data_IF_411241889477
#
_entry.id   IF_411241889477
#
_cell.length_a   1.000
_cell.length_b   1.000
_cell.length_c   1.000
_cell.angle_alpha   90.00
_cell.angle_beta   90.00
_cell.angle_gamma   90.00
#
_symmetry.space_group_name_H-M   'P 1'
#
loop_
_entity.id
_entity.type
_entity.pdbx_description
1 polymer ?
#
# COMPACT_ATOMS: atom_id res chain seq x y z
N UNK A 1 -8.75 53.00 12.40
CA UNK A 1 -6.99 54.00 11.12
C UNK A 1 -6.45 52.97 10.75
N UNK A 2 -6.66 52.92 9.75
CA UNK A 2 -5.41 51.77 9.09
C UNK A 2 -3.93 52.95 9.35
N UNK A 3 -3.33 51.93 9.08
CA UNK A 3 -1.52 52.45 9.95
C UNK A 3 -0.69 51.44 9.36
N UNK A 4 0.44 52.61 8.43
CA UNK A 4 1.52 51.22 7.66
C UNK A 4 2.66 51.16 8.16
N UNK A 5 2.77 50.02 8.14
CA UNK A 5 3.99 49.14 8.72
C UNK A 5 5.23 49.35 8.04
N UNK A 6 6.27 49.37 8.84
CA UNK A 6 7.50 48.94 8.28
C UNK A 6 8.21 47.58 7.88
N UNK A 7 7.98 47.11 6.91
CA UNK A 7 8.60 45.88 6.59
C UNK A 7 10.14 45.39 5.90
N UNK A 8 10.53 46.27 5.03
CA UNK A 8 12.00 45.94 4.82
C UNK A 8 12.47 47.28 4.68
N UNK A 9 13.99 47.65 4.94
CA UNK A 9 14.70 47.96 4.19
C UNK A 9 16.12 47.24 3.38
N UNK A 10 16.05 47.58 2.34
CA UNK A 10 16.76 46.19 1.33
C UNK A 10 17.37 47.49 0.21
N UNK A 11 18.23 46.59 -0.48
CA UNK A 11 18.90 47.08 -1.58
C UNK A 11 18.71 46.25 -2.89
N UNK A 12 17.90 45.23 -2.30
CA UNK A 12 17.52 44.36 -3.64
C UNK A 12 15.82 44.82 -4.02
N UNK A 13 15.83 44.17 -4.85
CA UNK A 13 14.36 44.76 -5.44
C UNK A 13 12.95 43.57 -5.35
N UNK A 14 13.45 43.00 -4.01
CA UNK A 14 12.15 42.34 -3.01
C UNK A 14 11.81 42.34 -1.69
N UNK A 15 10.88 42.05 -1.19
CA UNK A 15 10.97 41.85 0.20
C UNK A 15 9.54 40.93 0.41
N UNK A 16 10.18 40.16 1.57
CA UNK A 16 9.17 39.12 1.54
C UNK A 16 8.20 39.89 2.88
N UNK A 17 7.15 40.07 3.07
CA UNK A 17 6.10 40.87 4.06
C UNK A 17 5.34 39.21 4.52
N UNK A 18 5.86 38.54 4.10
CA UNK A 18 5.01 36.83 5.12
C UNK A 18 4.36 37.45 6.26
N UNK A 19 5.54 37.54 7.34
CA UNK A 19 5.22 37.78 8.59
C UNK A 19 4.75 39.21 9.36
N UNK A 20 4.39 40.47 7.68
CA UNK A 20 3.33 41.23 8.75
C UNK A 20 1.91 40.89 7.72
N UNK A 21 1.53 40.00 7.77
CA UNK A 21 -0.09 39.61 7.32
C UNK A 21 -0.53 38.54 8.22
N UNK A 22 -1.28 39.37 8.64
CA UNK A 22 -2.06 38.93 9.88
C UNK A 22 -3.14 37.62 9.71
N UNK A 23 -3.95 38.54 8.80
CA UNK A 23 -4.93 37.79 8.13
C UNK A 23 -4.94 38.09 6.78
N UNK A 24 -5.33 36.86 5.85
CA UNK A 24 -4.40 36.82 4.55
C UNK A 24 -6.29 36.64 3.74
N UNK A 25 -7.29 36.69 4.35
CA UNK A 25 -8.38 37.65 3.84
C UNK A 25 -8.69 38.65 3.55
N UNK A 26 -8.10 39.97 4.53
CA UNK A 26 -8.28 41.07 4.44
C UNK A 26 -7.51 41.65 3.06
N UNK A 27 -7.90 42.70 2.44
CA UNK A 27 -7.50 43.58 1.90
C UNK A 27 -6.21 44.09 2.34
N UNK A 28 -4.32 44.33 1.30
CA UNK A 28 -3.24 44.62 1.45
C UNK A 28 -3.20 45.77 0.46
N UNK A 29 -2.16 46.77 1.01
CA UNK A 29 -1.54 47.64 -0.05
C UNK A 29 0.07 47.66 0.59
N UNK A 30 0.67 47.71 -0.05
CA UNK A 30 2.27 48.15 -0.22
C UNK A 30 2.47 49.36 -0.89
N UNK A 31 3.47 50.04 -0.07
CA UNK A 31 4.09 50.95 -0.47
C UNK A 31 5.42 50.84 -0.73
N UNK A 32 6.66 51.93 -1.52
CA UNK A 32 8.05 51.58 -1.42
C UNK A 32 8.55 53.20 -2.23
N UNK A 33 9.48 53.49 -1.34
CA UNK A 33 10.23 54.59 -1.68
C UNK A 33 11.92 54.13 -1.73
N UNK A 34 12.12 54.82 -2.31
CA UNK A 34 14.00 54.81 -2.81
C UNK A 34 14.71 55.57 -1.78
N UNK A 35 15.84 55.42 -0.81
CA UNK A 35 16.75 56.21 -0.32
C UNK A 35 18.26 56.34 -0.37
N UNK A 36 18.77 57.17 -1.06
CA UNK A 36 20.01 57.54 -1.18
C UNK A 36 20.69 58.67 -0.44
N UNK A 37 21.18 57.73 0.66
CA UNK A 37 22.03 58.78 1.44
C UNK A 37 20.86 59.50 2.54
N UNK A 38 20.36 60.48 2.66
CA UNK A 38 19.65 61.52 3.03
C UNK A 38 18.37 61.56 2.52
N UNK A 39 18.42 61.77 0.95
CA UNK A 39 17.54 61.60 0.11
C UNK A 39 16.75 60.49 0.01
N UNK A 40 15.05 61.66 -0.25
CA UNK A 40 14.28 59.72 -0.25
C UNK A 40 13.30 60.18 -1.56
N UNK A 41 12.72 59.68 -1.99
CA UNK A 41 11.90 59.58 -3.38
C UNK A 41 10.53 59.74 -3.03
N UNK A 42 9.59 59.80 -3.24
CA UNK A 42 8.24 59.79 -3.12
C UNK A 42 7.87 58.69 -3.27
N UNK A 43 6.74 58.11 -2.74
CA UNK A 43 6.21 56.60 -2.04
C UNK A 43 5.66 56.30 -3.67
N UNK A 44 5.81 55.12 -3.84
CA UNK A 44 4.79 54.19 -4.90
C UNK A 44 3.67 53.01 -4.44
N UNK A 45 2.71 53.07 -4.27
CA UNK A 45 1.84 52.08 -3.66
C UNK A 45 1.15 51.12 -4.90
N UNK A 46 1.25 50.29 -4.48
CA UNK A 46 0.83 48.99 -5.05
C UNK A 46 -0.92 49.23 -5.33
N UNK A 47 -0.96 47.94 -6.04
CA UNK A 47 -2.73 47.76 -6.54
C UNK A 47 -3.36 47.17 -5.19
N UNK A 48 -4.87 47.04 -4.48
CA UNK A 48 -5.07 46.22 -4.15
C UNK A 48 -4.79 44.69 -3.91
N UNK A 49 -4.20 44.10 -2.52
CA UNK A 49 -3.89 42.71 -2.58
C UNK A 49 -4.69 42.03 -1.97
N UNK A 50 -5.31 40.39 -1.85
CA UNK A 50 -5.57 39.79 -1.19
C UNK A 50 -5.32 38.09 -1.01
N UNK A 51 -4.77 38.13 -0.21
CA UNK A 51 -3.64 36.66 -0.13
C UNK A 51 -4.43 35.10 -0.83
N UNK A 52 -5.74 34.95 0.12
CA UNK A 52 -6.65 34.01 -0.47
C UNK A 52 -7.25 34.31 -1.98
N UNK A 53 -7.50 35.36 -2.30
CA UNK A 53 -8.32 35.59 -3.74
C UNK A 53 -6.77 35.21 -4.81
N UNK A 54 -5.62 36.16 -4.40
CA UNK A 54 -4.36 36.51 -5.44
C UNK A 54 -3.71 35.57 -5.43
N UNK A 55 -3.18 34.92 -4.30
CA UNK A 55 -2.09 33.92 -3.84
C UNK A 55 -2.41 32.36 -4.42
N UNK A 56 -0.68 31.93 -5.01
CA UNK A 56 -0.91 30.97 -5.49
C UNK A 56 -0.82 29.35 -4.24
N UNK A 57 -1.36 28.49 -4.41
CA UNK A 57 -1.64 27.41 -3.82
C UNK A 57 -0.65 26.04 -4.31
N UNK A 58 0.20 25.47 -3.62
CA UNK A 58 0.92 24.57 -3.81
C UNK A 58 -0.19 22.93 -3.90
N UNK A 59 0.25 22.43 -4.88
CA UNK A 59 -0.44 21.04 -4.88
C UNK A 59 -1.01 20.21 -3.95
N UNK A 60 -1.79 19.30 -3.61
CA UNK A 60 -1.88 18.67 -2.76
C UNK A 60 -1.14 17.36 -2.69
N UNK A 61 -0.57 16.67 -1.68
CA UNK A 61 0.26 15.63 -2.02
C UNK A 61 -0.77 14.30 -2.35
N UNK A 62 -0.37 13.22 -3.11
CA UNK A 62 -1.21 12.10 -3.49
C UNK A 62 0.14 10.93 -2.60
N UNK A 63 -1.34 9.99 -2.16
CA UNK A 63 -0.92 8.92 -1.78
C UNK A 63 -1.95 7.94 -1.98
N UNK A 64 -0.91 6.33 -2.39
CA UNK A 64 -1.49 5.44 -3.46
C UNK A 64 -1.12 4.08 -2.08
N UNK A 65 -2.35 3.37 -1.66
CA UNK A 65 -2.18 2.28 -1.27
C UNK A 65 -3.09 1.34 -1.70
N UNK A 66 -2.42 0.19 -2.19
CA UNK A 66 -3.37 -1.36 -3.13
C UNK A 66 -4.10 -2.00 -1.68
N UNK A 67 -5.31 -3.13 -1.89
CA UNK A 67 -5.83 -3.60 -1.60
C UNK A 67 -6.26 -4.89 -2.63
N UNK A 68 -6.44 -5.83 -2.41
CA UNK A 68 -6.99 -6.78 -3.35
C UNK A 68 -7.78 -6.71 -4.86
N UNK A 69 -9.10 -5.94 -4.27
CA UNK A 69 -10.11 -5.57 -5.32
C UNK A 69 -9.88 -3.88 -5.11
N UNK A 70 -9.07 -3.15 -4.91
CA UNK A 70 -9.41 -1.47 -4.63
C UNK A 70 -8.40 -0.78 -4.15
N UNK A 71 -8.16 0.12 -4.23
CA UNK A 71 -6.56 1.18 -4.46
C UNK A 71 -7.78 2.38 -3.45
N UNK A 72 -7.01 2.62 -2.30
CA UNK A 72 -7.14 3.68 -1.49
C UNK A 72 -6.04 4.82 -1.96
N UNK A 73 -6.51 6.20 -1.81
CA UNK A 73 -6.10 7.54 -2.48
C UNK A 73 -5.79 8.10 -1.44
N UNK A 74 -4.77 8.62 -0.72
CA UNK A 74 -4.77 9.57 0.31
C UNK A 74 -4.49 11.06 -0.47
N UNK A 75 -5.20 11.98 -0.22
CA UNK A 75 -5.09 13.20 -0.19
C UNK A 75 -4.70 14.33 0.69
N UNK A 76 -3.39 14.54 1.30
CA UNK A 76 -3.09 15.33 1.98
C UNK A 76 -2.93 17.09 1.81
N UNK A 77 -3.10 17.52 2.61
CA UNK A 77 -4.05 19.12 2.24
C UNK A 77 -2.57 19.74 2.06
N UNK A 78 -2.60 20.86 1.15
CA UNK A 78 -1.16 21.59 0.80
C UNK A 78 -1.09 22.46 2.33
N UNK A 79 0.50 22.64 2.50
CA UNK A 79 1.23 22.96 3.47
C UNK A 79 1.42 24.80 3.62
N UNK A 80 0.84 25.13 4.88
CA UNK A 80 1.34 26.65 5.03
C UNK A 80 2.58 26.98 5.98
N UNK A 81 3.09 27.42 5.28
CA UNK A 81 4.16 28.16 6.77
C UNK A 81 3.71 28.72 7.43
N UNK A 82 3.51 28.84 9.13
CA UNK A 82 3.08 29.46 9.97
C UNK A 82 4.47 29.99 10.43
N UNK A 83 4.30 31.31 11.65
CA UNK A 83 5.58 32.01 12.01
C UNK A 83 6.14 30.72 13.03
N UNK A 84 4.84 29.66 13.56
CA UNK A 84 5.48 28.93 14.39
C UNK A 84 6.13 27.31 14.00
N UNK A 85 7.83 27.50 13.14
CA UNK A 85 8.58 26.48 12.53
C UNK A 85 7.53 25.38 11.62
N UNK A 86 6.52 24.82 12.00
CA UNK A 86 5.96 23.60 11.37
C UNK A 86 5.20 24.65 10.04
N UNK A 87 5.41 23.25 9.11
CA UNK A 87 3.94 23.82 8.03
C UNK A 87 2.63 23.05 9.03
N UNK A 88 1.44 23.78 8.88
CA UNK A 88 0.46 23.35 8.79
C UNK A 88 -0.57 22.91 7.59
N UNK A 89 -1.39 22.22 7.76
CA UNK A 89 -2.50 22.02 6.81
C UNK A 89 -3.54 22.96 6.50
N UNK A 90 -3.96 23.05 4.87
CA UNK A 90 -4.84 24.18 4.89
C UNK A 90 -6.55 23.07 4.67
N UNK A 91 -7.24 23.22 6.05
CA UNK A 91 -8.34 22.55 6.42
C UNK A 91 -9.36 23.17 6.68
N UNK A 92 -8.98 24.37 7.56
CA UNK A 92 -10.26 25.29 8.31
C UNK A 92 -10.10 26.94 7.34
N UNK A 93 -11.17 27.66 7.74
CA UNK A 93 -11.46 29.11 7.37
C UNK A 93 -10.35 29.71 7.67
N UNK A 94 -9.43 29.65 9.02
CA UNK A 94 -8.54 30.10 9.31
C UNK A 94 -7.38 30.32 8.29
N UNK A 95 -7.12 29.60 7.63
CA UNK A 95 -6.70 29.33 6.50
C UNK A 95 -7.00 29.72 4.81
N UNK A 96 -7.68 30.61 5.33
CA UNK A 96 -8.41 31.12 3.80
C UNK A 96 -9.67 29.53 2.94
N UNK A 97 -9.30 28.56 2.91
CA UNK A 97 -9.98 27.50 1.92
C UNK A 97 -10.23 26.43 2.38
N UNK A 98 -11.96 25.98 2.20
CA UNK A 98 -11.67 24.48 2.47
C UNK A 98 -11.39 23.97 1.16
N UNK A 99 -10.51 23.07 0.42
CA UNK A 99 -11.11 22.37 -0.86
C UNK A 99 -12.18 21.46 -1.03
N UNK A 100 -12.42 21.31 -1.80
CA UNK A 100 -12.93 20.51 -2.89
C UNK A 100 -11.92 19.58 -3.55
N UNK A 101 -11.68 18.45 -3.71
CA UNK A 101 -10.74 17.77 -4.09
C UNK A 101 -11.38 16.80 -5.41
N UNK A 102 -10.61 17.34 -7.10
CA UNK A 102 -10.93 16.18 -7.83
C UNK A 102 -9.84 15.69 -8.12
N UNK A 103 -10.04 14.13 -8.09
CA UNK A 103 -8.76 13.24 -7.98
C UNK A 103 -9.20 12.67 -9.82
N UNK A 104 -8.28 12.44 -10.28
CA UNK A 104 -7.94 12.28 -11.94
C UNK A 104 -7.54 10.81 -11.88
N UNK A 105 -8.31 9.68 -12.53
CA UNK A 105 -7.56 8.52 -12.31
C UNK A 105 -7.25 7.80 -13.74
N UNK A 106 -5.89 7.84 -14.20
CA UNK A 106 -5.81 7.22 -15.01
C UNK A 106 -5.43 5.97 -15.74
N UNK A 107 -6.29 5.22 -17.11
CA UNK A 107 -6.40 3.93 -16.70
C UNK A 107 -6.27 3.37 -18.49
N UNK A 108 -5.44 2.76 -18.75
CA UNK A 108 -4.86 1.78 -20.56
C UNK A 108 -5.62 3.46 -21.00
N UNK A 109 -5.24 4.26 -20.91
CA UNK A 109 -5.52 5.82 -21.62
C UNK A 109 -7.17 6.15 -21.74
N UNK A 110 -7.46 5.48 -20.24
CA UNK A 110 -9.02 6.07 -20.07
C UNK A 110 -8.81 7.05 -18.71
N UNK A 111 -9.26 7.97 -19.00
CA UNK A 111 -9.63 9.28 -17.62
C UNK A 111 -11.09 9.49 -16.71
N UNK A 112 -10.24 9.20 -15.72
CA UNK A 112 -12.05 8.99 -14.50
C UNK A 112 -11.46 10.15 -13.51
N UNK A 113 -12.66 10.78 -13.38
CA UNK A 113 -12.93 11.71 -12.55
C UNK A 113 -13.90 11.46 -10.80
N UNK A 114 -12.97 11.59 -10.40
CA UNK A 114 -13.56 11.65 -8.64
C UNK A 114 -13.60 12.96 -8.06
N UNK A 115 -14.65 13.38 -7.29
CA UNK A 115 -14.51 14.39 -6.30
C UNK A 115 -14.48 14.01 -4.55
N UNK A 116 -14.19 14.64 -4.13
CA UNK A 116 -13.75 14.30 -2.14
C UNK A 116 -13.98 15.83 -1.95
N UNK A 117 -15.29 15.97 -0.99
CA UNK A 117 -15.54 17.64 -0.28
C UNK A 117 -14.38 17.52 1.25
N UNK A 118 -13.71 18.19 1.25
CA UNK A 118 -13.05 18.61 2.46
C UNK A 118 -14.07 18.84 3.21
N UNK A 119 -15.15 19.22 3.21
CA UNK A 119 -16.28 19.27 4.56
C UNK A 119 -16.97 18.08 4.72
N UNK A 120 -16.66 16.87 4.16
CA UNK A 120 -17.09 15.52 4.51
C UNK A 120 -16.06 14.64 4.83
N UNK A 121 -16.60 14.94 6.59
CA UNK A 121 -15.94 14.21 8.17
C UNK A 121 -15.61 13.06 8.17
N UNK A 122 -16.41 11.78 6.91
CA UNK A 122 -16.22 10.78 7.48
C UNK A 122 -15.31 9.79 5.99
N UNK A 123 -14.58 11.16 5.09
CA UNK A 123 -13.84 10.55 4.18
C UNK A 123 -12.21 12.04 4.35
N UNK A 124 -12.78 13.02 5.36
CA UNK A 124 -11.66 13.68 5.58
C UNK A 124 -11.44 14.28 6.91
N UNK A 125 -9.94 14.35 7.53
CA UNK A 125 -9.81 14.88 8.41
C UNK A 125 -9.00 16.30 8.02
N UNK A 126 -8.06 16.37 9.48
CA UNK A 126 -7.51 17.86 9.33
C UNK A 126 -5.90 17.48 9.00
N UNK A 127 -5.49 16.35 8.26
CA UNK A 127 -4.51 16.08 7.67
C UNK A 127 -4.51 16.29 6.43
N UNK A 128 -5.54 14.69 5.89
CA UNK A 128 -5.87 14.13 4.74
C UNK A 128 -7.35 13.87 4.13
N UNK A 129 -7.53 13.58 2.78
CA UNK A 129 -8.92 12.93 2.78
C UNK A 129 -8.51 11.25 1.72
N UNK A 130 -9.63 10.64 2.19
CA UNK A 130 -9.24 9.47 1.30
C UNK A 130 -10.57 9.33 0.62
N UNK A 131 -10.24 8.40 -0.69
CA UNK A 131 -10.69 8.03 -1.82
C UNK A 131 -10.58 6.57 -1.70
N UNK A 132 -11.61 5.56 -1.74
CA UNK A 132 -11.77 3.96 -2.39
C UNK A 132 -12.37 4.31 -3.78
N UNK A 133 -11.34 3.65 -4.27
CA UNK A 133 -11.32 3.61 -6.14
C UNK A 133 -11.73 1.86 -5.52
N UNK A 134 -13.02 1.38 -6.11
CA UNK A 134 -12.79 -0.36 -6.80
C UNK A 134 -12.20 -0.08 -7.64
N UNK A 135 -11.58 -1.28 -8.26
CA UNK A 135 -10.32 -1.54 -9.21
C UNK A 135 -10.45 -2.87 -9.94
N UNK A 136 -10.80 -3.47 -11.25
CA UNK A 136 -10.86 -4.71 -11.45
C UNK A 136 -8.76 -5.54 -11.47
N UNK A 137 -9.22 -6.46 -11.77
CA UNK A 137 -7.63 -7.10 -12.02
C UNK A 137 -7.35 -7.22 -13.08
N UNK A 138 -8.29 -7.19 -14.12
CA UNK A 138 -7.62 -7.01 -15.40
C UNK A 138 -6.86 -5.47 -16.01
N UNK A 139 -7.02 -4.41 -14.87
CA UNK A 139 -5.94 -3.58 -15.56
C UNK A 139 -4.75 -3.56 -14.76
N UNK A 140 -4.11 -3.37 -15.02
CA UNK A 140 -2.16 -3.74 -14.16
C UNK A 140 -1.44 -2.37 -14.21
N UNK A 141 -2.43 -1.21 -14.87
CA UNK A 141 -1.91 0.37 -14.14
C UNK A 141 -2.35 1.22 -14.32
N UNK A 142 -2.37 1.96 -12.86
CA UNK A 142 -2.86 3.21 -12.74
C UNK A 142 -2.16 4.25 -12.35
N UNK A 143 -2.60 5.43 -12.85
CA UNK A 143 -1.59 6.89 -12.67
C UNK A 143 -3.34 7.73 -11.74
N UNK A 144 -2.48 8.40 -10.29
CA UNK A 144 -3.41 9.31 -10.10
C UNK A 144 -2.70 10.56 -9.84
N UNK A 145 -3.27 11.17 -9.75
CA UNK A 145 -3.47 12.98 -9.62
C UNK A 145 -4.43 13.81 -9.01
N UNK A 146 -4.04 14.78 -8.31
CA UNK A 146 -5.33 15.81 -7.68
C UNK A 146 -5.35 17.37 -7.72
N UNK A 147 -6.67 17.79 -7.85
CA UNK A 147 -6.49 19.37 -7.80
C UNK A 147 -6.98 19.77 -6.28
N UNK A 148 -7.18 20.75 -5.81
CA UNK A 148 -8.00 21.01 -4.75
C UNK A 148 -8.50 22.60 -5.40
N UNK A 149 -10.02 22.95 -5.23
CA UNK A 149 -10.97 23.82 -5.75
C UNK A 149 -11.39 24.27 -4.31
N UNK A 150 -11.41 25.48 -4.07
CA UNK A 150 -11.76 26.60 -2.73
C UNK A 150 -13.10 27.61 -3.90
N UNK A 151 -14.56 26.85 -3.31
CA UNK A 151 -15.27 27.72 -4.20
C UNK A 151 -15.55 29.00 -3.57
N UNK A 152 -15.27 29.55 -2.03
CA UNK A 152 -15.14 30.80 -1.28
C UNK A 152 -14.57 31.78 -2.28
N UNK A 153 -13.45 31.53 -2.66
CA UNK A 153 -12.57 32.31 -3.24
C UNK A 153 -12.60 32.19 -4.86
N UNK A 154 -13.17 31.03 -5.07
CA UNK A 154 -13.02 30.22 -6.53
C UNK A 154 -11.84 30.19 -7.23
N UNK A 155 -10.38 29.76 -6.19
CA UNK A 155 -9.20 29.42 -6.27
C UNK A 155 -8.96 27.96 -6.53
N UNK A 156 -7.89 27.77 -7.30
CA UNK A 156 -7.54 26.12 -7.86
C UNK A 156 -6.28 26.11 -7.45
N UNK A 157 -6.04 24.83 -6.54
CA UNK A 157 -4.47 24.68 -6.05
C UNK A 157 -4.07 24.09 -7.44
N UNK A 158 -2.61 24.33 -7.62
CA UNK A 158 -1.61 23.55 -7.93
C UNK A 158 -1.87 22.08 -8.42
N UNK A 159 -2.07 21.66 -9.92
CA UNK A 159 -2.04 19.92 -9.79
C UNK A 159 -0.79 19.37 -9.08
N UNK A 160 -1.43 18.09 -8.81
CA UNK A 160 -0.58 17.22 -8.11
C UNK A 160 0.17 16.54 -8.97
N UNK A 161 1.51 15.57 -8.96
CA UNK A 161 2.38 15.09 -9.97
C UNK A 161 1.42 13.89 -9.84
N UNK A 162 1.62 13.01 -11.28
CA UNK A 162 1.08 11.54 -11.17
C UNK A 162 1.92 10.47 -10.42
N UNK A 163 0.82 9.92 -9.65
CA UNK A 163 1.78 8.80 -9.29
C UNK A 163 1.31 7.64 -10.02
N UNK A 164 2.25 7.02 -10.14
CA UNK A 164 1.16 5.66 -10.65
C UNK A 164 1.84 4.43 -10.00
N UNK A 165 0.82 3.34 -10.02
CA UNK A 165 1.13 2.06 -9.48
C UNK A 165 0.98 1.01 -10.56
N UNK A 166 1.11 0.01 -10.34
CA UNK A 166 0.88 -1.34 -10.94
C UNK A 166 0.70 -2.55 -10.76
N UNK A 167 -0.51 -3.06 -10.97
CA UNK A 167 -1.30 -4.21 -10.11
C UNK A 167 -0.26 -5.47 -10.93
N UNK A 168 1.08 -5.62 -10.57
CA UNK A 168 1.44 -7.15 -10.49
C UNK A 168 0.46 -7.31 -9.18
N UNK A 169 0.33 -9.15 -9.51
CA UNK A 169 -0.09 -10.02 -8.72
C UNK A 169 1.29 -10.47 -7.71
N UNK A 170 1.26 -9.42 -6.86
CA UNK A 170 2.39 -9.14 -5.69
C UNK A 170 1.36 -10.16 -5.00
N UNK A 171 1.78 -11.50 -4.86
CA UNK A 171 1.33 -12.69 -3.98
C UNK A 171 -0.06 -13.42 -4.70
N UNK A 172 0.40 -14.17 -5.87
CA UNK A 172 -0.20 -15.41 -5.63
C UNK A 172 0.63 -16.46 -5.47
N UNK A 173 1.60 -16.39 -4.15
CA UNK A 173 2.87 -16.90 -3.96
C UNK A 173 2.48 -16.59 -2.65
N UNK A 174 1.48 -17.55 -1.75
CA UNK A 174 1.43 -18.90 -1.53
C UNK A 174 0.35 -19.48 -1.17
N UNK A 175 -0.06 -19.87 -2.49
CA UNK A 175 -1.20 -21.28 -2.49
C UNK A 175 -0.02 -21.88 -1.72
N UNK A 176 -0.78 -22.43 -0.85
CA UNK A 176 0.40 -23.45 -0.25
C UNK A 176 0.39 -24.97 -0.39
N UNK A 177 0.99 -24.82 -1.81
CA UNK A 177 0.58 -26.56 -2.24
C UNK A 177 2.09 -27.10 -1.16
N UNK A 178 2.22 -26.99 -0.89
CA UNK A 178 2.96 -27.88 1.03
C UNK A 178 1.98 -28.35 1.92
N UNK A 179 0.87 -27.33 1.78
CA UNK A 179 -0.11 -27.71 3.10
C UNK A 179 -0.65 -29.40 2.09
N UNK A 180 -1.11 -29.34 1.13
CA UNK A 180 -1.49 -30.48 0.59
C UNK A 180 -1.02 -31.75 0.08
N UNK A 181 0.81 -31.23 0.47
CA UNK A 181 1.66 -32.10 0.17
C UNK A 181 1.96 -32.90 1.30
N UNK A 182 1.91 -32.20 2.92
CA UNK A 182 2.18 -32.14 3.87
C UNK A 182 1.41 -33.29 4.44
N UNK A 183 0.16 -33.10 3.83
CA UNK A 183 -1.32 -33.81 4.16
C UNK A 183 -1.18 -35.17 3.72
N UNK A 184 -0.39 -35.14 2.54
CA UNK A 184 -0.57 -36.57 2.04
C UNK A 184 0.60 -37.79 2.55
N UNK A 185 1.90 -37.08 2.40
CA UNK A 185 2.78 -37.71 3.35
C UNK A 185 2.43 -38.26 4.61
N UNK A 186 1.90 -37.44 5.60
CA UNK A 186 1.08 -37.76 6.84
C UNK A 186 0.13 -38.89 6.46
N UNK A 187 -0.72 -38.67 5.62
CA UNK A 187 -1.87 -40.09 5.34
C UNK A 187 -1.04 -41.24 5.31
N UNK A 188 -0.08 -41.06 3.84
CA UNK A 188 0.45 -42.16 3.46
C UNK A 188 1.67 -42.82 4.80
N UNK A 189 2.10 -41.95 5.84
CA UNK A 189 2.38 -42.73 6.99
C UNK A 189 1.71 -43.65 7.99
N UNK A 190 0.95 -42.37 7.90
CA UNK A 190 -0.46 -43.05 8.45
C UNK A 190 -1.02 -44.53 8.17
N UNK A 191 -1.16 -44.94 7.06
CA UNK A 191 -1.38 -45.90 5.77
C UNK A 191 -1.13 -46.62 6.32
N UNK A 192 0.66 -46.82 6.44
CA UNK A 192 1.84 -47.87 6.57
C UNK A 192 2.00 -48.18 7.77
N UNK A 193 1.46 -47.26 8.79
CA UNK A 193 1.32 -47.75 10.34
C UNK A 193 0.63 -48.84 10.79
N UNK A 194 -0.42 -48.66 9.97
CA UNK A 194 -1.91 -48.82 9.96
C UNK A 194 -1.49 -50.53 9.82
N UNK A 195 -0.97 -50.50 8.05
CA UNK A 195 -0.79 -51.59 7.60
C UNK A 195 -0.07 -52.25 8.47
N UNK A 196 1.25 -52.17 9.48
CA UNK A 196 2.46 -52.61 9.99
C UNK A 196 1.69 -53.53 11.32
N UNK A 197 0.95 -52.51 12.53
CA UNK A 197 -0.16 -52.78 13.09
C UNK A 197 -0.93 -53.78 12.82
N UNK A 198 -1.92 -53.67 11.62
CA UNK A 198 -2.92 -54.87 11.57
C UNK A 198 -1.71 -56.27 11.15
N UNK A 199 -0.58 -56.32 10.42
CA UNK A 199 0.02 -57.44 9.79
C UNK A 199 0.57 -58.08 11.00
N UNK A 200 1.17 -57.05 12.28
CA UNK A 200 1.81 -57.44 13.17
C UNK A 200 0.53 -57.89 14.77
N UNK A 201 -0.45 -57.67 14.01
CA UNK A 201 -1.68 -57.85 15.45
C UNK A 201 -2.28 -59.26 14.85
N UNK A 202 -2.42 -59.73 13.23
CA UNK A 202 -2.33 -61.02 12.84
C UNK A 202 -1.85 -61.72 12.32
N UNK A 203 -0.29 -62.00 12.95
CA UNK A 203 0.94 -62.90 13.33
C UNK A 203 1.03 -63.12 14.92
N UNK A 204 0.24 -63.27 15.52
CA UNK A 204 -0.16 -64.15 16.39
C UNK A 204 -0.27 -65.47 16.36
N UNK A 205 0.31 -66.32 15.45
CA UNK A 205 0.18 -67.73 14.96
C UNK A 205 1.92 -68.25 15.27
N UNK A 206 2.26 -68.91 16.29
CA UNK A 206 2.16 -70.44 16.88
C UNK A 206 3.17 -70.74 15.67
N UNK A 207 4.20 -71.29 16.39
CA UNK A 207 4.84 -72.63 15.23
C UNK A 207 4.19 -73.62 16.63
N UNK A 208 3.19 -74.21 16.37
CA UNK A 208 3.03 -75.41 17.09
C UNK A 208 3.73 -76.78 16.10
N UNK A 209 4.56 -77.38 16.81
CA UNK A 209 5.11 -78.34 16.44
C UNK A 209 4.42 -79.59 16.24
N UNK A 210 3.64 -79.99 15.27
CA UNK A 210 2.97 -81.16 15.49
C UNK A 210 4.07 -82.20 15.58
N UNK A 211 3.76 -83.04 16.94
CA UNK A 211 4.56 -84.27 17.24
C UNK A 211 3.66 -85.46 16.56
N UNK A 212 4.62 -85.84 15.69
CA UNK A 212 4.04 -87.04 15.17
C UNK A 212 4.63 -88.28 16.23
N UNK A 213 3.76 -89.29 16.29
CA UNK A 213 3.69 -90.05 17.47
C UNK A 213 5.37 -90.97 16.90
N UNK A 214 6.26 -91.89 17.90
CA UNK A 214 7.47 -92.02 17.98
C UNK A 214 7.14 -93.66 17.89
N UNK A 215 6.60 -94.57 16.58
CA UNK A 215 6.75 -95.82 16.23
C UNK A 215 7.08 -96.39 15.47
N UNK A 216 7.99 -95.56 13.95
CA UNK A 216 8.08 -96.01 13.31
C UNK A 216 9.56 -95.45 12.34
N UNK A 217 10.39 -94.94 12.95
CA UNK A 217 11.98 -94.60 12.53
C UNK A 217 13.07 -94.70 13.30
N UNK A 218 13.45 -95.77 13.61
CA UNK A 218 14.69 -96.96 13.72
C UNK A 218 14.70 -97.90 13.20
N UNK A 219 14.55 -97.97 12.13
CA UNK A 219 15.37 -98.61 10.92
C UNK A 219 15.19 -97.94 9.46
N UNK A 220 16.11 -98.10 8.86
CA UNK A 220 16.40 -97.46 7.90
C UNK A 220 16.81 -95.98 7.73
N UNK A 221 18.17 -95.53 7.75
CA UNK A 221 19.39 -94.76 7.21
C UNK A 221 19.37 -94.03 8.48
N UNK A 222 20.91 -94.21 9.11
CA UNK A 222 21.95 -94.18 9.09
C UNK A 222 22.56 -94.05 7.56
N UNK A 223 22.15 -92.84 6.44
CA UNK A 223 23.24 -92.38 5.98
C UNK A 223 23.05 -91.29 5.75
N UNK A 224 23.31 -90.07 6.87
CA UNK A 224 22.97 -88.72 6.06
C UNK A 224 23.95 -88.61 5.01
N UNK A 225 23.85 -87.21 4.58
CA UNK A 225 24.73 -86.11 4.12
C UNK A 225 25.92 -87.06 2.98
N UNK A 226 26.01 -86.40 1.97
CA UNK A 226 25.42 -85.48 1.35
C UNK A 226 25.91 -85.90 -0.56
N UNK A 227 25.15 -85.12 -1.49
CA UNK A 227 25.26 -83.58 -2.16
C UNK A 227 24.31 -83.71 -3.42
N UNK A 228 24.26 -82.15 -3.13
CA UNK A 228 23.44 -80.91 -4.59
C UNK A 228 23.37 -81.50 -5.63
N UNK A 229 22.49 -81.69 -6.38
CA UNK A 229 22.32 -80.65 -7.83
C UNK A 229 20.85 -80.45 -8.18
N UNK A 230 20.96 -79.35 -8.43
CA UNK A 230 19.75 -78.03 -9.38
C UNK A 230 18.07 -78.47 -9.50
N UNK A 231 18.00 -77.05 -9.27
CA UNK A 231 16.53 -77.04 -9.85
C UNK A 231 16.35 -76.19 -11.23
N UNK A 232 16.16 -76.66 -12.18
CA UNK A 232 16.02 -76.42 -13.53
C UNK A 232 14.54 -75.41 -14.09
N UNK A 233 14.44 -74.00 -13.67
CA UNK A 233 13.65 -72.70 -14.87
C UNK A 233 12.30 -73.81 -14.74
N UNK A 234 10.73 -72.60 -14.78
CA UNK A 234 11.48 -71.57 -16.00
C UNK A 234 10.16 -70.38 -15.97
N UNK A 235 10.48 -68.77 -16.16
CA UNK A 235 10.27 -68.16 -16.27
C UNK A 235 8.70 -67.25 -17.14
N UNK A 236 8.53 -65.98 -16.86
CA UNK A 236 7.57 -65.65 -17.55
C UNK A 236 7.24 -65.59 -18.71
N UNK A 237 5.75 -64.68 -19.24
CA UNK A 237 5.33 -64.05 -19.99
C UNK A 237 3.73 -63.81 -19.66
N UNK A 238 2.58 -62.93 -19.87
CA UNK A 238 2.79 -61.21 -20.39
C UNK A 238 2.08 -60.45 -19.34
#
# INVERSE_FOLDING_TARGET
>A
NAMWIDACNTSQHFCNIFSVINDPSLSLWARIKARLGQKESAYVESKEFILCKQGNIGPPAVGIRKRENQIIVDIFHPLVNTSEKKPVPIYDENYCHIFTYTVYLKINGSKIQYRVSGENEDNCNETQCHLVIPVSSLSSHYCISAEGFSEDWSVKTEMSDDLCITTSDDKHIEDSVWVPIVAILLFLVLILVFVYCYTKKMNPCKKESIMLPKSLLSVVKNASSEARSEPKCVSPIT
#
